data_IF_967546829190
#
_entry.id   IF_967546829190
#
_cell.length_a   1.000
_cell.length_b   1.000
_cell.length_c   1.000
_cell.angle_alpha   90.00
_cell.angle_beta   90.00
_cell.angle_gamma   90.00
#
_symmetry.space_group_name_H-M   'P 1'
#
loop_
_entity.id
_entity.type
_entity.pdbx_description
1 polymer ?
#
# COMPACT_ATOMS: atom_id res chain seq x y z
N UNK A 1 -2.51 6.64 39.80
CA UNK A 1 -3.45 6.27 38.78
C UNK A 1 -2.67 5.54 37.75
N UNK A 2 -3.61 3.93 37.51
CA UNK A 2 -2.86 3.21 36.65
C UNK A 2 -2.96 3.97 35.40
N UNK A 3 -2.06 3.84 34.37
CA UNK A 3 -2.20 4.60 32.87
C UNK A 3 -2.96 3.52 32.40
N UNK A 4 -4.41 4.00 31.60
CA UNK A 4 -4.97 3.20 31.05
C UNK A 4 -4.75 2.85 29.87
N UNK A 5 -5.30 1.32 29.37
CA UNK A 5 -4.60 0.06 28.55
C UNK A 5 -4.20 1.06 27.25
N UNK A 6 -4.91 2.10 26.63
CA UNK A 6 -4.92 2.67 25.28
C UNK A 6 -4.64 4.10 25.52
N UNK A 7 -4.08 4.72 26.36
CA UNK A 7 -3.49 5.84 26.94
C UNK A 7 -2.46 6.31 25.72
N UNK A 8 -2.02 5.72 24.78
CA UNK A 8 -1.39 5.83 23.83
C UNK A 8 -1.78 4.68 22.62
N UNK A 9 -2.40 4.79 21.30
CA UNK A 9 -3.44 4.18 20.66
C UNK A 9 -1.97 4.13 19.56
N UNK A 10 -1.54 5.25 19.52
CA UNK A 10 -0.55 5.21 17.78
C UNK A 10 0.73 4.35 18.28
N UNK A 11 1.14 4.24 19.64
CA UNK A 11 2.03 3.51 20.18
C UNK A 11 1.85 1.93 20.08
N UNK A 12 1.01 1.57 20.06
CA UNK A 12 0.16 -0.06 20.45
C UNK A 12 0.28 -0.20 18.93
N UNK A 13 -0.51 0.67 18.15
CA UNK A 13 -0.40 0.07 16.38
C UNK A 13 0.79 -0.09 15.84
N UNK A 14 1.61 1.06 16.18
CA UNK A 14 3.67 0.76 15.67
C UNK A 14 3.78 -0.33 16.22
N UNK A 15 3.21 -0.92 17.10
CA UNK A 15 3.80 -2.37 18.09
C UNK A 15 3.46 -3.41 17.25
N UNK A 16 2.36 -3.52 17.21
CA UNK A 16 1.50 -4.16 16.20
C UNK A 16 1.98 -4.27 14.95
N UNK A 17 2.19 -3.28 14.34
CA UNK A 17 2.45 -3.29 12.96
C UNK A 17 4.16 -3.95 13.05
N UNK A 18 4.70 -4.01 13.60
CA UNK A 18 5.98 -4.43 13.73
C UNK A 18 6.10 -5.91 13.96
N UNK A 19 5.12 -6.15 14.64
CA UNK A 19 5.07 -8.08 15.15
C UNK A 19 4.30 -8.69 13.89
N UNK A 20 3.26 -7.93 13.21
CA UNK A 20 2.69 -8.19 11.85
C UNK A 20 3.54 -8.40 10.62
N UNK A 21 4.57 -7.40 10.51
CA UNK A 21 5.61 -7.12 9.44
C UNK A 21 6.61 -8.60 9.52
N UNK A 22 7.56 -8.81 11.18
CA UNK A 22 8.17 -9.88 11.40
C UNK A 22 7.54 -11.13 11.22
N UNK A 23 6.51 -11.31 10.55
CA UNK A 23 5.04 -12.61 10.21
C UNK A 23 5.35 -12.44 8.86
N UNK A 24 5.51 -11.56 8.28
CA UNK A 24 5.26 -11.32 6.59
C UNK A 24 3.24 -11.07 6.18
N UNK A 25 2.92 -10.26 7.44
CA UNK A 25 1.51 -10.26 7.49
C UNK A 25 1.30 -8.95 6.87
N UNK A 26 0.98 -8.92 5.74
CA UNK A 26 1.42 -7.75 4.76
C UNK A 26 -0.07 -6.69 4.83
N UNK A 27 -0.98 -7.33 4.75
CA UNK A 27 -2.77 -6.68 4.73
C UNK A 27 -2.29 -6.00 6.51
N UNK A 28 -2.59 -6.91 7.41
CA UNK A 28 -2.67 -6.01 8.63
C UNK A 28 -1.50 -4.86 8.92
N UNK A 29 -0.23 -5.21 8.34
CA UNK A 29 0.59 -4.27 8.58
C UNK A 29 -0.42 -2.95 8.04
N UNK A 30 -0.58 -2.90 6.50
CA UNK A 30 -1.40 -1.37 6.16
C UNK A 30 -2.48 -1.61 6.59
N UNK A 31 -3.53 -1.91 7.32
CA UNK A 31 -4.43 -1.59 7.96
C UNK A 31 -3.80 -0.58 9.12
N UNK A 32 -2.61 -1.46 9.96
CA UNK A 32 -2.36 -0.48 11.04
C UNK A 32 -1.52 0.60 11.08
N UNK A 33 -0.60 0.45 9.12
CA UNK A 33 -0.24 1.54 9.07
C UNK A 33 -1.00 3.03 8.73
N UNK A 34 -2.00 2.25 8.02
CA UNK A 34 -2.45 3.64 7.41
C UNK A 34 -4.20 4.14 8.02
N UNK A 35 -4.29 3.60 8.99
CA UNK A 35 -6.05 3.70 9.94
C UNK A 35 -5.47 5.00 10.70
N UNK A 36 -6.45 5.74 10.83
CA UNK A 36 -6.61 6.70 12.44
C UNK A 36 -7.37 5.23 13.78
N UNK A 37 -6.57 5.36 14.02
CA UNK A 37 -6.96 4.67 15.75
C UNK A 37 -8.42 5.60 16.37
N UNK A 38 -9.45 4.91 16.80
CA UNK A 38 -10.55 5.59 17.88
C UNK A 38 -11.05 4.38 18.40
N UNK A 39 -10.52 4.80 19.98
CA UNK A 39 -11.39 3.65 20.95
C UNK A 39 -12.76 4.30 21.34
N UNK A 40 -13.68 3.52 21.17
CA UNK A 40 -14.84 3.53 22.11
C UNK A 40 -15.32 2.84 23.25
N UNK A 41 -15.58 3.48 24.46
CA UNK A 41 -15.75 2.45 25.67
C UNK A 41 -17.22 2.56 25.16
N UNK A 42 -17.62 1.00 25.19
CA UNK A 42 -18.49 0.33 24.85
C UNK A 42 -19.66 -0.26 26.20
N UNK A 43 -18.87 -0.44 27.23
CA UNK A 43 -19.21 -1.02 28.29
C UNK A 43 -18.41 -0.86 29.80
N UNK A 44 -18.99 -0.84 30.98
CA UNK A 44 -18.57 -0.22 31.82
C UNK A 44 -19.48 -1.50 33.24
N UNK A 45 -18.93 -2.25 33.66
CA UNK A 45 -18.71 -3.71 34.72
C UNK A 45 -18.38 -2.74 35.84
N UNK A 46 -18.99 -2.59 37.33
CA UNK A 46 -18.59 -1.56 38.43
C UNK A 46 -18.19 -3.68 39.41
N UNK A 47 -18.51 -4.90 38.88
CA UNK A 47 -17.81 -5.50 39.62
C UNK A 47 -16.69 -5.93 39.80
N UNK A 48 -16.21 -6.20 41.39
CA UNK A 48 -15.03 -6.65 41.56
C UNK A 48 -14.00 -5.71 41.13
N UNK A 49 -13.89 -4.21 41.26
CA UNK A 49 -13.03 -3.22 41.26
C UNK A 49 -13.50 -2.43 40.32
N UNK A 50 -14.25 -2.95 39.03
CA UNK A 50 -14.53 -2.09 37.61
C UNK A 50 -13.87 -2.67 36.66
N UNK A 51 -13.97 -3.22 35.66
CA UNK A 51 -13.99 -3.52 34.19
C UNK A 51 -14.52 -2.91 33.24
N UNK A 52 -13.75 -1.88 32.58
CA UNK A 52 -14.19 -0.90 31.41
C UNK A 52 -13.77 -2.18 29.89
N UNK A 53 -14.66 -1.95 29.16
CA UNK A 53 -15.12 -2.45 27.62
C UNK A 53 -14.51 -1.66 26.70
N UNK A 54 -13.85 -1.78 25.58
CA UNK A 54 -13.65 -1.15 24.64
C UNK A 54 -13.92 -2.17 23.01
N UNK A 55 -13.99 -0.84 22.11
CA UNK A 55 -14.02 -1.51 20.84
C UNK A 55 -12.96 -0.36 19.99
N UNK A 56 -12.23 -1.15 19.21
CA UNK A 56 -11.28 -0.07 18.59
C UNK A 56 -11.26 -0.15 17.25
N UNK A 57 -11.45 1.44 16.49
CA UNK A 57 -11.82 1.37 15.28
C UNK A 57 -10.95 1.94 14.45
N UNK A 58 -10.61 1.33 13.33
CA UNK A 58 -9.26 1.79 12.12
C UNK A 58 -10.41 2.04 11.28
N UNK A 59 -9.93 3.64 11.63
CA UNK A 59 -10.67 4.42 9.83
C UNK A 59 -9.89 4.32 9.02
N UNK A 60 -9.52 3.93 7.88
CA UNK A 60 -8.82 3.09 7.06
C UNK A 60 -9.17 4.31 5.50
N UNK A 61 -8.42 4.61 4.90
CA UNK A 61 -8.54 5.22 3.56
C UNK A 61 -9.53 4.87 2.47
N UNK A 62 -10.47 5.59 1.99
CA UNK A 62 -11.47 4.80 1.20
C UNK A 62 -11.10 4.65 -0.34
N UNK A 63 -9.65 4.57 -0.37
CA UNK A 63 -9.52 3.57 -1.35
C UNK A 63 -8.45 2.15 -1.32
N UNK A 64 -7.92 2.44 0.43
CA UNK A 64 -8.03 1.43 0.90
C UNK A 64 -8.81 0.20 1.21
N UNK A 65 -9.80 0.55 1.73
CA UNK A 65 -11.32 0.07 2.42
C UNK A 65 -11.93 -0.93 1.15
N UNK A 66 -11.91 -0.81 0.04
CA UNK A 66 -12.91 -2.11 -0.87
C UNK A 66 -11.45 -3.21 -1.30
N UNK A 67 -10.25 -2.54 -1.31
CA UNK A 67 -9.10 -3.76 -1.36
C UNK A 67 -9.11 -4.77 0.29
N UNK A 68 -9.55 -4.06 1.08
CA UNK A 68 -9.77 -5.07 2.21
C UNK A 68 -10.87 -6.54 2.37
N UNK A 69 -12.40 -6.19 1.44
CA UNK A 69 -13.23 -6.70 1.88
C UNK A 69 -13.42 -8.37 2.05
N UNK A 70 -12.65 -8.72 1.03
CA UNK A 70 -12.15 -10.15 0.90
C UNK A 70 -11.48 -10.31 2.29
N UNK A 71 -11.67 -11.45 3.33
CA UNK A 71 -11.20 -11.49 4.58
C UNK A 71 -10.87 -10.39 5.28
N UNK A 72 -11.38 -9.04 5.53
CA UNK A 72 -11.81 -8.16 6.38
C UNK A 72 -11.80 -8.29 7.88
N UNK A 73 -12.88 -9.57 7.86
CA UNK A 73 -12.88 -10.26 9.63
C UNK A 73 -12.16 -10.89 9.91
N UNK A 74 -11.23 -11.37 9.12
CA UNK A 74 -10.17 -12.27 9.37
C UNK A 74 -8.83 -11.43 10.31
N UNK A 75 -8.70 -10.20 9.14
CA UNK A 75 -8.20 -8.97 9.28
C UNK A 75 -8.18 -8.61 11.23
N UNK A 76 -9.44 -7.97 10.60
CA UNK A 76 -10.06 -7.40 12.56
C UNK A 76 -9.66 -8.84 13.43
N UNK A 77 -9.74 -9.73 13.29
CA UNK A 77 -9.58 -11.08 14.58
C UNK A 77 -8.16 -10.95 14.77
N UNK A 78 -7.46 -11.22 13.78
CA UNK A 78 -5.92 -11.09 14.04
C UNK A 78 -5.28 -10.27 15.09
N UNK A 79 -5.97 -9.04 14.47
CA UNK A 79 -5.44 -8.00 14.82
C UNK A 79 -6.10 -7.52 16.57
N UNK A 80 -7.26 -8.21 17.04
CA UNK A 80 -7.55 -8.44 18.09
C UNK A 80 -6.64 -9.07 19.18
N UNK A 81 -6.69 -10.78 18.21
CA UNK A 81 -5.96 -11.89 19.12
C UNK A 81 -4.50 -11.18 19.38
N UNK A 82 -3.47 -10.44 18.38
CA UNK A 82 -2.05 -10.01 18.53
C UNK A 82 -2.11 -8.95 19.96
N UNK A 83 -3.53 -7.62 20.37
CA UNK A 83 -3.93 -7.15 20.52
C UNK A 83 -3.69 -7.62 22.40
N UNK A 84 -4.18 -8.50 22.31
CA UNK A 84 -4.76 -9.33 23.80
C UNK A 84 -3.14 -9.28 24.76
N UNK A 85 -2.06 -9.66 24.21
CA UNK A 85 -0.88 -9.53 24.54
C UNK A 85 -0.20 -8.57 25.21
N UNK A 86 -0.67 -7.42 24.67
CA UNK A 86 -0.77 -6.04 25.79
C UNK A 86 -1.68 -5.68 27.05
N UNK A 87 -3.03 -6.24 26.55
CA UNK A 87 -3.72 -6.39 27.93
C UNK A 87 -4.05 -6.98 28.46
N UNK A 88 -3.26 -7.95 28.72
CA UNK A 88 -2.65 -9.27 29.91
C UNK A 88 -1.88 -7.97 31.14
N UNK A 89 -1.09 -7.22 30.88
CA UNK A 89 -0.65 -5.73 31.80
C UNK A 89 -2.25 -5.22 32.62
N UNK A 90 -3.01 -5.15 32.13
CA UNK A 90 -4.27 -4.04 32.02
C UNK A 90 -5.25 -5.32 32.61
N UNK A 91 -5.83 -5.23 33.98
CA UNK A 91 -6.62 -7.11 33.83
C UNK A 91 -8.45 -5.93 34.10
N UNK A 92 -8.28 -4.70 34.49
CA UNK A 92 -9.48 -4.07 34.48
C UNK A 92 -9.73 -2.98 32.66
N UNK A 93 -8.85 -3.46 31.78
CA UNK A 93 -9.30 -3.00 30.44
C UNK A 93 -9.77 -4.06 29.26
N UNK A 94 -10.47 -3.95 28.95
CA UNK A 94 -10.64 -5.16 28.09
C UNK A 94 -10.96 -4.53 26.55
N UNK A 95 -10.24 -5.29 25.35
CA UNK A 95 -11.00 -4.94 24.00
C UNK A 95 -11.52 -6.15 23.94
N UNK A 96 -12.26 -5.85 23.01
CA UNK A 96 -13.68 -6.89 22.69
C UNK A 96 -13.50 -6.93 21.35
N UNK A 97 -13.37 -6.06 21.04
CA UNK A 97 -13.71 -5.80 19.20
C UNK A 97 -12.52 -4.79 18.62
N UNK A 98 -12.25 -5.23 17.21
CA UNK A 98 -11.53 -3.97 16.56
C UNK A 98 -12.26 -4.44 14.95
N UNK A 99 -12.50 -3.28 14.97
CA UNK A 99 -13.24 -2.62 13.26
C UNK A 99 -13.11 -1.86 12.57
N UNK A 100 -12.94 -2.66 11.38
CA UNK A 100 -12.01 -1.32 10.21
C UNK A 100 -13.15 -1.01 9.25
N UNK A 101 -13.08 0.18 9.45
CA UNK A 101 -14.16 1.35 9.40
C UNK A 101 -13.87 2.09 8.09
N UNK A 102 -14.27 2.69 6.78
CA UNK A 102 -14.10 3.50 6.05
C UNK A 102 -13.56 4.88 6.79
N UNK A 103 -12.80 5.74 6.70
CA UNK A 103 -12.31 7.45 6.97
C UNK A 103 -13.51 8.27 6.59
N UNK A 104 -13.70 9.22 7.50
CA UNK A 104 -14.99 9.66 6.92
C UNK A 104 -14.12 10.97 6.58
N UNK A 105 -14.36 11.58 5.23
CA UNK A 105 -13.83 12.48 4.50
C UNK A 105 -14.43 13.79 4.13
N UNK A 106 -14.12 14.84 5.11
CA UNK A 106 -15.07 15.91 4.63
C UNK A 106 -14.11 16.65 3.38
N UNK A 107 -15.62 16.28 2.20
CA UNK A 107 -15.05 17.19 0.81
C UNK A 107 -16.04 18.24 0.11
N UNK A 108 -16.23 19.05 0.51
CA UNK A 108 -17.12 20.21 0.36
C UNK A 108 -17.77 20.60 -1.50
N UNK A 109 -16.96 19.90 -2.22
CA UNK A 109 -16.73 19.33 -3.88
C UNK A 109 -17.39 17.66 -4.24
N UNK A 110 -18.33 17.40 -2.69
CA UNK A 110 -17.95 15.49 -3.42
C UNK A 110 -18.60 15.47 -4.19
N UNK A 111 -20.00 16.50 -4.93
CA UNK A 111 -20.91 16.01 -5.45
C UNK A 111 -20.33 16.43 -6.92
N UNK A 112 -19.62 17.20 -6.91
CA UNK A 112 -19.51 17.87 -8.19
C UNK A 112 -18.02 16.84 -8.93
N UNK A 113 -17.27 16.51 -7.77
CA UNK A 113 -16.06 15.28 -8.23
C UNK A 113 -17.04 13.83 -8.44
N UNK A 114 -17.88 13.59 -7.90
CA UNK A 114 -19.06 12.25 -8.13
C UNK A 114 -19.21 12.41 -9.46
N UNK A 115 -19.46 13.60 -9.43
CA UNK A 115 -20.43 13.80 -10.89
C UNK A 115 -19.44 13.68 -12.13
N UNK A 116 -18.68 14.40 -11.81
CA UNK A 116 -16.87 14.54 -13.13
C UNK A 116 -16.79 12.76 -13.06
N UNK A 117 -17.00 12.03 -12.53
CA UNK A 117 -16.44 10.29 -12.52
C UNK A 117 -17.72 9.55 -12.86
N UNK A 118 -19.05 10.45 -12.63
CA UNK A 118 -19.59 9.35 -13.64
C UNK A 118 -20.09 9.58 -14.80
N UNK A 119 -19.49 11.34 -15.59
CA UNK A 119 -19.25 11.15 -16.83
C UNK A 119 -17.98 10.90 -17.92
N UNK A 120 -17.40 9.48 -17.17
CA UNK A 120 -16.07 9.17 -17.29
C UNK A 120 -14.60 9.94 -17.86
N UNK A 121 -14.94 11.11 -16.78
CA UNK A 121 -13.60 12.01 -16.79
C UNK A 121 -12.26 11.70 -16.16
N UNK A 122 -12.37 10.31 -15.36
CA UNK A 122 -11.76 9.71 -14.45
C UNK A 122 -11.65 8.35 -14.77
N UNK A 123 -12.57 7.73 -15.71
CA UNK A 123 -11.86 6.22 -15.40
C UNK A 123 -10.79 5.81 -15.83
N UNK A 124 -9.83 5.76 -13.96
CA UNK A 124 -8.25 4.87 -14.51
C UNK A 124 -8.32 3.31 -14.18
N UNK A 125 -7.50 3.18 -15.45
CA UNK A 125 -7.23 1.88 -16.20
C UNK A 125 -6.37 0.95 -15.11
N UNK A 126 -5.97 1.96 -13.99
CA UNK A 126 -4.74 1.10 -13.17
C UNK A 126 -5.24 0.06 -12.45
N UNK A 127 -4.33 -0.48 -11.90
CA UNK A 127 -4.90 -1.78 -11.76
C UNK A 127 -5.36 -2.25 -10.11
N UNK A 128 -6.74 -1.98 -10.04
CA UNK A 128 -7.30 -2.16 -8.74
C UNK A 128 -7.60 -3.07 -8.34
N UNK A 129 -7.51 -4.35 -8.88
CA UNK A 129 -7.86 -5.62 -9.00
C UNK A 129 -6.70 -7.03 -8.44
N UNK A 130 -7.41 -7.21 -7.56
CA UNK A 130 -7.09 -8.80 -6.33
C UNK A 130 -5.54 -8.88 -6.59
N UNK A 131 -4.20 -8.02 -6.30
CA UNK A 131 -3.33 -8.21 -5.58
C UNK A 131 -3.58 -8.59 -4.01
N UNK A 132 -2.66 -9.42 -3.72
CA UNK A 132 -2.54 -9.14 -2.37
C UNK A 132 -1.61 -8.52 -1.46
N UNK A 133 -0.91 -7.44 -2.60
CA UNK A 133 -0.39 -5.92 -2.12
C UNK A 133 -1.12 -4.76 -2.58
N UNK A 134 -1.51 -4.08 -1.48
CA UNK A 134 -2.67 -3.06 -1.45
C UNK A 134 -1.53 -1.83 -2.00
N UNK A 135 -2.33 -0.88 -2.29
CA UNK A 135 -2.20 0.54 -3.18
C UNK A 135 -2.99 1.76 -2.52
N UNK A 136 -2.41 1.88 -1.45
CA UNK A 136 -2.93 2.94 -0.42
C UNK A 136 -3.00 4.70 -0.46
N UNK A 137 -1.67 4.59 -1.55
CA UNK A 137 -1.22 6.14 -1.41
C UNK A 137 -1.58 6.87 -3.02
N UNK A 138 -1.48 8.10 -3.15
CA UNK A 138 -2.75 8.66 -4.16
C UNK A 138 -1.84 9.94 -4.28
N UNK A 139 -1.40 10.17 -5.51
CA UNK A 139 -0.55 11.62 -6.31
C UNK A 139 -1.25 12.10 -8.10
N UNK A 140 -1.53 12.96 -8.07
CA UNK A 140 -2.30 13.44 -9.32
C UNK A 140 -3.40 12.47 -9.77
N UNK A 141 -3.98 11.67 -9.23
CA UNK A 141 -5.18 10.91 -9.38
C UNK A 141 -4.55 9.70 -9.40
N UNK A 142 -3.66 9.38 -9.02
CA UNK A 142 -2.71 8.22 -9.70
C UNK A 142 -2.66 7.34 -8.31
N UNK A 143 -2.92 5.58 -8.10
CA UNK A 143 -2.27 5.08 -7.28
C UNK A 143 -1.02 4.40 -7.10
N UNK A 144 -0.34 4.40 -5.81
CA UNK A 144 0.89 4.25 -5.05
C UNK A 144 0.84 3.01 -4.35
N UNK A 145 1.79 2.07 -4.83
CA UNK A 145 2.19 1.31 -2.70
C UNK A 145 2.91 1.74 -1.70
N UNK A 146 3.76 2.45 -2.40
CA UNK A 146 5.13 3.09 -1.30
C UNK A 146 5.19 4.39 -1.90
N UNK A 147 6.10 5.26 -0.30
CA UNK A 147 6.28 6.72 -0.61
C UNK A 147 7.76 6.75 -1.67
N UNK A 148 8.20 5.56 -1.43
CA UNK A 148 9.29 5.68 -2.42
C UNK A 148 8.94 5.81 -4.32
N UNK A 149 8.07 4.80 -4.19
CA UNK A 149 7.27 5.30 -5.65
C UNK A 149 6.68 6.36 -6.18
N UNK A 150 6.09 7.01 -4.87
CA UNK A 150 5.94 8.42 -4.98
C UNK A 150 7.26 9.42 -5.75
N UNK A 151 8.18 9.42 -4.75
CA UNK A 151 9.16 9.80 -4.73
C UNK A 151 9.91 9.67 -6.61
N UNK A 152 9.68 8.53 -6.55
CA UNK A 152 10.42 7.97 -7.91
C UNK A 152 9.55 8.81 -9.60
N UNK A 153 8.35 8.55 -8.77
CA UNK A 153 7.53 9.44 -10.33
C UNK A 153 6.87 10.65 -10.36
N UNK A 154 7.52 11.32 -8.88
CA UNK A 154 7.70 13.12 -9.22
C UNK A 154 8.97 13.08 -10.07
N UNK A 155 10.19 12.28 -9.73
CA UNK A 155 11.39 12.59 -10.16
C UNK A 155 11.55 12.64 -11.38
N UNK A 156 10.47 10.93 -11.82
CA UNK A 156 10.35 10.76 -13.59
C UNK A 156 9.45 12.07 -14.04
N UNK A 157 8.49 12.76 -13.48
CA UNK A 157 7.57 13.66 -14.19
C UNK A 157 8.84 14.94 -14.04
N UNK A 158 9.43 14.99 -13.27
CA UNK A 158 10.26 16.21 -13.71
C UNK A 158 11.02 16.24 -14.34
N UNK A 159 11.48 15.05 -14.73
CA UNK A 159 12.53 14.76 -15.72
C UNK A 159 12.31 14.60 -17.51
N UNK A 160 10.22 14.83 -16.91
CA UNK A 160 9.65 15.26 -18.89
C UNK A 160 9.97 13.61 -19.44
N UNK A 161 9.36 12.42 -18.55
CA UNK A 161 9.31 11.41 -18.78
C UNK A 161 7.77 10.67 -18.94
N UNK A 162 7.69 9.90 -19.66
CA UNK A 162 6.17 9.62 -20.12
C UNK A 162 6.14 8.28 -19.45
N UNK A 163 5.51 7.96 -18.26
CA UNK A 163 5.16 6.96 -17.11
C UNK A 163 4.08 6.64 -16.81
N UNK A 164 3.57 5.66 -16.82
CA UNK A 164 2.46 4.99 -16.21
C UNK A 164 2.38 4.42 -14.17
N UNK A 165 2.52 4.80 -13.75
CA UNK A 165 2.45 3.87 -12.16
C UNK A 165 1.73 2.69 -12.52
N UNK A 166 1.59 1.54 -12.05
CA UNK A 166 0.91 0.33 -11.55
C UNK A 166 -0.12 0.16 -12.73
N UNK A 167 0.52 0.11 -14.12
CA UNK A 167 0.46 -0.16 -15.82
C UNK A 167 -0.38 -2.37 -15.62
N UNK A 168 -1.51 -1.77 -16.16
CA UNK A 168 -1.99 -3.22 -15.75
C UNK A 168 -1.56 -3.98 -17.54
N UNK A 169 -0.54 -5.07 -17.53
CA UNK A 169 -0.64 -5.66 -18.97
C UNK A 169 -1.26 -6.41 -18.74
N UNK A 170 -1.90 -7.15 -20.03
CA UNK A 170 -3.03 -8.81 -19.86
C UNK A 170 -2.37 -9.35 -21.68
N UNK A 171 -1.66 -10.41 -21.66
CA UNK A 171 -1.71 -11.37 -22.38
C UNK A 171 -3.01 -12.43 -22.31
N UNK A 172 -3.50 -12.69 -23.43
CA UNK A 172 -4.33 -13.78 -24.02
C UNK A 172 -3.69 -14.71 -24.68
N UNK A 173 -4.62 -16.11 -25.31
CA UNK A 173 -4.24 -17.08 -25.92
C UNK A 173 -4.27 -18.08 -25.27
N UNK A 174 -3.14 -18.88 -25.38
CA UNK A 174 -3.53 -20.42 -24.60
C UNK A 174 -3.31 -20.71 -23.40
N UNK A 175 -2.45 -19.16 -22.98
CA UNK A 175 -2.67 -18.93 -21.20
C UNK A 175 -2.87 -17.07 -20.99
N UNK A 176 -3.97 -17.14 -20.05
CA UNK A 176 -3.87 -15.83 -19.60
C UNK A 176 -3.13 -15.61 -18.41
N UNK A 177 -2.41 -14.54 -18.64
CA UNK A 177 -1.33 -13.93 -17.83
C UNK A 177 -1.78 -12.27 -17.53
N UNK A 178 -1.34 -11.89 -16.05
CA UNK A 178 -1.41 -10.76 -16.02
C UNK A 178 -0.99 -9.87 -15.54
N UNK A 179 -0.26 -8.69 -15.37
CA UNK A 179 1.13 -8.36 -14.54
C UNK A 179 0.60 -6.93 -14.38
N UNK A 180 1.35 -6.76 -13.30
CA UNK A 180 1.50 -5.01 -13.11
C UNK A 180 2.48 -4.97 -12.05
N UNK A 181 3.58 -4.28 -13.31
CA UNK A 181 5.06 -3.49 -12.48
C UNK A 181 4.47 -2.40 -12.15
N UNK A 182 5.50 -1.70 -11.21
CA UNK A 182 5.27 -0.28 -10.54
C UNK A 182 4.80 0.90 -11.39
N UNK A 183 6.25 0.59 -12.08
CA UNK A 183 6.49 1.65 -13.23
C UNK A 183 6.45 0.77 -14.64
N UNK A 184 5.64 1.53 -15.40
CA UNK A 184 5.90 1.81 -17.28
C UNK A 184 6.30 2.57 -17.46
N UNK A 185 7.49 2.93 -18.13
CA UNK A 185 8.40 4.40 -18.60
C UNK A 185 8.16 4.33 -20.02
N UNK A 186 7.76 5.20 -21.05
CA UNK A 186 8.69 5.52 -22.47
C UNK A 186 9.02 6.94 -22.54
N UNK A 187 10.00 7.19 -23.03
CA UNK A 187 11.48 8.07 -23.48
C UNK A 187 12.15 7.45 -24.75
N UNK A 188 12.72 8.74 -25.24
CA UNK A 188 13.40 8.73 -26.08
C UNK A 188 13.15 7.30 -27.54
N UNK A 189 12.17 6.53 -27.34
CA UNK A 189 11.35 5.40 -28.35
C UNK A 189 12.25 3.97 -27.68
N UNK A 190 12.81 4.39 -26.04
CA UNK A 190 12.59 3.15 -25.13
C UNK A 190 11.62 2.44 -24.24
N UNK A 191 11.04 1.48 -24.41
CA UNK A 191 9.70 1.43 -23.54
C UNK A 191 10.85 0.36 -22.20
N UNK A 192 10.15 0.70 -21.17
CA UNK A 192 11.31 -0.01 -19.85
C UNK A 192 9.96 -0.50 -18.64
N UNK A 193 9.97 -1.00 -18.25
CA UNK A 193 9.70 -1.76 -16.65
C UNK A 193 10.40 -1.22 -15.70
N UNK A 194 10.23 -0.52 -14.72
CA UNK A 194 10.67 -0.10 -13.58
C UNK A 194 10.39 -0.72 -12.45
N UNK A 195 10.65 -1.70 -11.53
CA UNK A 195 10.14 -2.21 -10.24
C UNK A 195 10.80 -1.25 -9.25
N UNK A 196 10.23 -1.32 -8.35
CA UNK A 196 10.82 -0.81 -6.83
C UNK A 196 10.93 -1.69 -5.91
N UNK A 197 11.82 -2.67 -5.66
CA UNK A 197 12.24 -3.53 -4.40
C UNK A 197 12.09 -3.34 -3.07
N UNK A 198 11.78 -3.11 -2.42
CA UNK A 198 11.38 -3.06 -0.69
C UNK A 198 12.28 -3.65 0.35
N UNK A 199 12.73 -3.37 1.24
CA UNK A 199 14.05 -3.90 2.30
C UNK A 199 13.10 -4.95 2.87
N UNK A 200 11.77 -5.53 2.67
CA UNK A 200 10.78 -6.36 3.41
C UNK A 200 11.22 -7.77 2.29
N UNK A 201 11.78 -8.42 1.94
CA UNK A 201 12.24 -10.37 1.80
C UNK A 201 10.56 -10.04 0.83
N UNK A 202 10.76 -9.74 -0.50
CA UNK A 202 9.97 -10.67 -1.69
C UNK A 202 10.11 -12.07 -1.35
N UNK A 203 9.00 -12.38 -1.11
CA UNK A 203 9.20 -13.97 -0.93
C UNK A 203 8.71 -14.41 -2.45
N UNK A 204 8.88 -14.01 -3.25
CA UNK A 204 8.68 -14.63 -4.99
C UNK A 204 9.76 -15.21 -4.98
N UNK A 205 10.37 -16.60 -5.21
CA UNK A 205 11.57 -16.74 -5.87
C UNK A 205 12.06 -16.87 -7.18
N UNK A 206 13.31 -16.15 -7.19
CA UNK A 206 13.98 -15.96 -8.59
C UNK A 206 13.27 -16.40 -10.17
N UNK A 207 12.51 -17.51 -9.90
CA UNK A 207 11.52 -18.15 -11.11
C UNK A 207 10.15 -17.39 -11.00
N UNK A 208 9.62 -16.76 -10.09
CA UNK A 208 8.09 -16.31 -10.37
C UNK A 208 9.00 -14.87 -10.69
N UNK A 209 9.58 -14.05 -9.93
CA UNK A 209 9.75 -12.83 -10.57
C UNK A 209 10.70 -11.86 -11.99
N UNK A 210 10.69 -13.58 -11.97
CA UNK A 210 11.29 -13.78 -13.54
C UNK A 210 10.45 -14.32 -14.49
N UNK A 211 9.20 -14.92 -13.97
CA UNK A 211 8.44 -15.38 -14.88
C UNK A 211 7.43 -14.40 -15.25
N UNK A 212 7.03 -13.36 -14.49
CA UNK A 212 6.59 -12.20 -14.33
C UNK A 212 6.90 -11.34 -15.30
N UNK A 213 8.01 -11.06 -15.24
CA UNK A 213 8.61 -9.94 -16.14
C UNK A 213 9.00 -10.29 -17.82
N UNK A 214 9.06 -12.01 -18.08
CA UNK A 214 9.88 -12.68 -18.92
C UNK A 214 8.29 -12.00 -20.01
N UNK A 215 7.12 -11.80 -19.72
CA UNK A 215 5.85 -11.32 -20.59
C UNK A 215 6.27 -10.07 -21.06
N UNK A 216 7.02 -8.97 -21.20
CA UNK A 216 7.40 -7.73 -21.46
C UNK A 216 8.66 -8.04 -22.16
N UNK A 217 9.24 -8.58 -21.73
CA UNK A 217 10.92 -8.74 -21.90
C UNK A 217 11.64 -9.33 -23.44
N UNK A 218 10.28 -10.39 -23.60
CA UNK A 218 10.54 -10.53 -25.04
C UNK A 218 9.43 -10.07 -26.21
N UNK A 219 9.19 -8.93 -25.79
CA UNK A 219 7.98 -7.71 -26.65
C UNK A 219 8.81 -6.54 -26.73
N UNK A 220 10.26 -6.83 -26.40
CA UNK A 220 11.70 -5.95 -26.89
C UNK A 220 11.22 -4.85 -25.52
N UNK A 221 10.72 -5.04 -24.02
CA UNK A 221 10.47 -4.28 -23.12
C UNK A 221 11.98 -4.22 -22.12
N UNK A 222 12.36 -3.50 -21.62
CA UNK A 222 13.80 -3.38 -20.96
C UNK A 222 13.00 -3.39 -19.70
N UNK A 223 13.73 -4.30 -18.21
CA UNK A 223 13.50 -4.28 -17.03
C UNK A 223 14.83 -3.71 -16.25
N UNK A 224 14.31 -2.98 -15.35
CA UNK A 224 15.53 -2.43 -14.41
C UNK A 224 14.65 -2.52 -12.87
N UNK A 225 15.76 -2.36 -12.31
CA UNK A 225 14.96 -2.56 -10.51
C UNK A 225 15.64 -1.58 -9.59
N UNK A 226 14.95 -1.36 -9.48
CA UNK A 226 15.63 0.04 -7.76
C UNK A 226 15.42 0.00 -7.05
N UNK A 227 16.23 -0.20 -5.55
CA UNK A 227 15.97 -0.25 -4.25
C UNK A 227 15.10 0.64 -3.77
N UNK A 228 14.33 0.12 -2.61
CA UNK A 228 13.43 1.21 -1.91
C UNK A 228 14.15 2.42 -1.41
N UNK A 229 15.42 1.94 -0.69
CA UNK A 229 16.22 2.87 -0.17
C UNK A 229 16.94 3.90 -1.12
N UNK A 230 17.24 3.99 -2.34
CA UNK A 230 17.39 4.72 -3.29
C UNK A 230 16.38 5.68 -3.60
N UNK A 231 15.33 5.46 -3.26
CA UNK A 231 14.17 6.53 -3.60
C UNK A 231 13.54 6.94 -2.14
N UNK A 232 13.80 6.87 -0.69
CA UNK A 232 13.46 7.41 0.28
C UNK A 232 13.00 8.08 0.19
N UNK A 233 14.31 9.35 -0.14
CA UNK A 233 13.70 10.56 -0.22
C UNK A 233 14.10 11.34 -1.56
N UNK A 234 13.32 12.21 -1.94
CA UNK A 234 13.16 13.53 -2.79
C UNK A 234 14.15 13.59 -3.75
N UNK A 235 15.61 13.61 -3.03
CA UNK A 235 16.93 14.10 -3.84
C UNK A 235 17.52 12.19 -4.00
N UNK A 236 17.26 11.31 -3.55
CA UNK A 236 17.80 10.17 -3.88
C UNK A 236 17.05 9.84 -5.17
N UNK A 237 15.75 10.18 -5.12
CA UNK A 237 14.73 9.77 -6.31
C UNK A 237 15.13 10.31 -7.19
N UNK A 238 15.52 12.02 -7.28
CA UNK A 238 16.13 12.36 -8.56
C UNK A 238 17.54 11.73 -9.18
N UNK A 239 18.19 11.26 -8.37
CA UNK A 239 19.25 10.16 -8.98
C UNK A 239 19.03 9.63 -9.59
N UNK A 240 18.11 8.30 -8.76
CA UNK A 240 17.46 7.29 -9.41
C UNK A 240 16.92 7.48 -10.67
N UNK A 241 16.20 8.40 -10.47
CA UNK A 241 15.75 8.95 -12.13
C UNK A 241 16.49 9.01 -13.19
N UNK A 242 17.86 9.76 -12.86
CA UNK A 242 19.08 10.37 -13.38
C UNK A 242 19.62 8.70 -14.02
N UNK A 243 19.95 7.73 -12.94
CA UNK A 243 20.15 6.84 -13.28
C UNK A 243 19.48 6.07 -13.97
N UNK A 244 18.09 5.63 -14.24
CA UNK A 244 17.39 5.30 -15.41
C UNK A 244 17.42 5.90 -16.91
N UNK A 245 17.61 7.39 -16.50
CA UNK A 245 17.42 7.81 -17.86
C UNK A 245 19.02 7.64 -18.74
N UNK A 246 20.02 7.34 -18.15
CA UNK A 246 21.42 7.44 -18.61
C UNK A 246 21.43 5.37 -19.12
N UNK A 247 21.01 4.72 -18.61
CA UNK A 247 20.73 3.30 -19.08
C UNK A 247 20.17 3.32 -20.00
N UNK A 248 18.64 4.35 -20.77
CA UNK A 248 17.77 4.30 -21.75
C UNK A 248 18.63 4.57 -23.04
N UNK A 249 19.51 5.96 -22.41
CA UNK A 249 20.12 6.78 -23.87
C UNK A 249 21.31 5.22 -24.23
N UNK A 250 21.90 4.58 -22.88
CA UNK A 250 22.55 2.97 -23.45
C UNK A 250 21.87 1.95 -24.67
N UNK A 251 20.85 2.00 -24.28
CA UNK A 251 19.97 0.67 -24.73
C UNK A 251 20.04 1.87 -26.13
N UNK A 252 19.32 2.77 -26.36
CA UNK A 252 19.27 4.27 -27.56
C UNK A 252 20.62 3.57 -28.46
N UNK A 253 21.64 3.91 -28.22
CA UNK A 253 22.66 3.64 -28.54
C UNK A 253 23.13 3.01 -28.95
N UNK A 254 22.70 1.57 -28.14
CA UNK A 254 22.67 0.07 -29.18
C UNK A 254 21.89 -0.54 -29.58
N UNK A 255 20.93 0.23 -30.40
CA UNK A 255 20.38 0.30 -31.41
C UNK A 255 20.36 1.03 -32.61
#
# INVERSE_FOLDING_TARGET
>A
MQSRFFANPEAILGTLARLFAAEGAAREVAVLTYSSPELVETNYDNWNGGTTTYSLYLHVPLNLYPQLQEGMGLIEQAILDKAQIFLDQFPSDHLTQVKIVPAVVEDPQWREKAAAWLTGSKTSNQGCVRSNNVAPLTVDGLLFRSQAEIHLYRALKACGVSCAPLAVFVRGGESYRRIEPDFFIVHSGISMVVEVDGDTVHQETPAEAHARTTMLQHEGVHIERIQSSDCESPQKAKAAAQKLLAAIEKLKAAR
#
